data_IF_462180688863
#
_entry.id   IF_462180688863
#
_cell.length_a   1.000
_cell.length_b   1.000
_cell.length_c   1.000
_cell.angle_alpha   90.00
_cell.angle_beta   90.00
_cell.angle_gamma   90.00
#
_symmetry.space_group_name_H-M   'P 1'
#
loop_
_entity.id
_entity.type
_entity.pdbx_description
1 polymer ?
#
# COMPACT_ATOMS: atom_id res chain seq x y z
N UNK A 1 22.29 -23.47 3.78
CA UNK A 1 21.69 -24.18 2.89
C UNK A 1 21.77 -25.57 2.79
N UNK A 2 21.44 -26.74 3.10
CA UNK A 2 21.18 -28.00 2.54
C UNK A 2 20.89 -28.46 1.39
N UNK A 3 21.92 -29.09 0.75
CA UNK A 3 21.15 -30.24 -0.43
C UNK A 3 21.24 -31.27 -0.11
N UNK A 4 20.76 -32.34 -0.94
CA UNK A 4 20.73 -33.52 -0.33
C UNK A 4 20.38 -34.19 -2.10
N UNK A 5 21.35 -35.07 -2.66
CA UNK A 5 20.41 -35.88 -3.88
C UNK A 5 20.33 -37.10 -3.71
N UNK A 6 19.21 -37.41 -4.12
CA UNK A 6 18.51 -38.26 -3.86
C UNK A 6 17.72 -38.94 -4.94
N UNK A 7 18.17 -40.43 -5.42
CA UNK A 7 17.60 -40.81 -6.74
C UNK A 7 17.81 -40.13 -8.13
N UNK A 8 18.90 -39.34 -8.34
CA UNK A 8 19.27 -38.52 -9.25
C UNK A 8 18.68 -37.06 -9.36
N UNK A 9 17.64 -36.45 -8.34
CA UNK A 9 16.88 -35.56 -8.11
C UNK A 9 17.79 -34.96 -6.78
N UNK A 10 17.76 -33.43 -7.41
CA UNK A 10 18.23 -32.66 -6.09
C UNK A 10 17.55 -31.49 -5.22
N UNK A 11 17.64 -31.79 -4.01
CA UNK A 11 16.49 -31.34 -2.91
C UNK A 11 17.63 -30.09 -2.33
N UNK A 12 16.80 -29.24 -1.91
CA UNK A 12 17.24 -27.62 -1.11
C UNK A 12 16.44 -27.98 0.26
N UNK A 13 17.48 -27.83 1.19
CA UNK A 13 16.51 -26.98 2.38
C UNK A 13 17.49 -25.75 2.98
N UNK A 14 16.42 -25.33 3.33
CA UNK A 14 16.57 -23.65 3.92
C UNK A 14 16.22 -23.36 5.29
N UNK A 15 17.32 -23.02 6.12
CA UNK A 15 17.15 -22.66 7.65
C UNK A 15 17.72 -21.73 7.97
N UNK A 16 17.32 -20.41 8.63
CA UNK A 16 17.87 -19.21 9.16
C UNK A 16 18.05 -19.35 10.72
N UNK A 17 19.45 -18.77 11.22
CA UNK A 17 19.23 -18.79 12.37
C UNK A 17 19.92 -17.17 12.92
N UNK A 18 19.44 -16.86 13.80
CA UNK A 18 19.73 -15.51 14.66
C UNK A 18 20.61 -15.66 16.00
N UNK A 19 21.51 -15.81 16.03
CA UNK A 19 22.56 -15.10 17.30
C UNK A 19 22.11 -13.88 18.34
N UNK A 20 22.13 -14.36 19.05
CA UNK A 20 21.85 -13.12 20.18
C UNK A 20 21.15 -11.99 19.93
N UNK A 21 19.68 -12.40 19.19
CA UNK A 21 18.87 -11.51 18.63
C UNK A 21 18.63 -10.23 19.62
N UNK A 22 18.43 -10.37 20.83
CA UNK A 22 18.52 -9.69 21.92
C UNK A 22 19.56 -8.25 22.57
N UNK A 23 20.50 -8.62 21.34
CA UNK A 23 21.85 -7.79 21.58
C UNK A 23 21.94 -6.70 20.24
N UNK A 24 20.87 -7.10 19.74
CA UNK A 24 20.49 -5.83 18.28
C UNK A 24 20.15 -4.62 18.80
N UNK A 25 21.06 -3.72 18.49
CA UNK A 25 20.73 -2.36 18.52
C UNK A 25 20.48 -1.43 17.18
N UNK A 26 19.32 -0.59 17.39
CA UNK A 26 19.26 0.38 16.12
C UNK A 26 20.41 1.13 15.77
N UNK A 27 20.51 1.03 14.51
CA UNK A 27 21.91 1.48 14.13
C UNK A 27 21.53 3.05 13.37
N UNK A 28 20.30 3.47 13.42
CA UNK A 28 19.95 4.86 13.48
C UNK A 28 19.29 5.39 14.36
N UNK A 29 19.28 6.88 14.88
CA UNK A 29 17.99 7.21 15.81
C UNK A 29 16.98 8.08 15.19
N UNK A 30 16.11 8.42 15.87
CA UNK A 30 15.08 9.14 15.26
C UNK A 30 15.38 10.40 15.36
N UNK A 31 15.03 11.75 14.39
CA UNK A 31 15.46 12.91 14.09
C UNK A 31 14.19 13.33 14.90
N UNK A 32 14.92 14.38 15.73
CA UNK A 32 14.70 15.43 16.84
C UNK A 32 13.10 16.01 16.28
N UNK A 33 12.97 16.00 14.74
CA UNK A 33 12.09 17.01 13.74
C UNK A 33 10.64 15.78 13.58
N UNK A 34 11.32 14.67 14.01
CA UNK A 34 10.51 13.48 12.90
C UNK A 34 9.24 13.37 13.29
N UNK A 35 8.72 14.14 14.33
CA UNK A 35 7.05 13.88 14.66
C UNK A 35 6.20 15.21 13.98
N UNK A 36 6.94 16.55 13.97
CA UNK A 36 6.94 18.01 13.40
C UNK A 36 6.76 17.81 11.93
N UNK A 37 8.18 16.95 11.42
CA UNK A 37 7.93 16.99 9.76
C UNK A 37 6.75 15.74 9.18
N UNK A 38 6.26 15.11 9.88
CA UNK A 38 5.06 14.29 9.03
C UNK A 38 4.36 14.90 9.77
N UNK A 39 3.86 15.98 10.67
CA UNK A 39 2.61 16.64 10.87
C UNK A 39 2.52 17.71 9.81
N UNK A 40 3.39 18.19 9.38
CA UNK A 40 3.35 19.39 8.66
C UNK A 40 3.03 18.82 7.35
N UNK A 41 3.60 17.78 6.94
CA UNK A 41 3.79 17.46 5.56
C UNK A 41 2.31 16.45 5.41
N UNK A 42 1.68 16.28 6.30
CA UNK A 42 0.09 15.92 6.58
C UNK A 42 -0.78 16.71 6.02
N UNK A 43 -0.57 18.08 7.30
CA UNK A 43 -1.39 19.19 6.96
C UNK A 43 -1.31 19.85 5.66
N UNK A 44 0.34 19.83 4.94
CA UNK A 44 -0.17 20.20 3.80
C UNK A 44 -0.43 19.61 2.47
N UNK A 45 -0.67 18.00 2.79
CA UNK A 45 -1.47 17.26 1.51
C UNK A 45 -3.07 17.38 1.66
N UNK A 46 -3.51 17.57 3.06
CA UNK A 46 -5.12 18.00 3.51
C UNK A 46 -5.70 19.56 2.94
N UNK A 47 -4.50 20.03 2.33
CA UNK A 47 -5.17 21.54 1.77
C UNK A 47 -5.01 21.06 0.51
N UNK A 48 -5.48 19.89 -0.20
CA UNK A 48 -5.59 19.46 -1.47
C UNK A 48 -7.04 18.67 -1.11
N UNK A 49 -7.73 19.01 -1.53
CA UNK A 49 -9.08 18.12 -1.85
C UNK A 49 -9.03 17.08 -2.14
N UNK A 50 -9.82 15.92 -2.15
CA UNK A 50 -9.52 14.50 -2.40
C UNK A 50 -10.19 14.26 -4.27
N UNK A 51 -11.31 15.11 -3.92
CA UNK A 51 -11.48 14.75 -5.58
C UNK A 51 -11.72 13.12 -6.35
N UNK A 52 -12.24 12.46 -5.53
CA UNK A 52 -12.50 11.04 -5.48
C UNK A 52 -13.04 11.15 -7.05
N UNK A 53 -12.01 10.22 -7.92
CA UNK A 53 -12.90 9.36 -8.87
C UNK A 53 -13.09 8.06 -8.95
N UNK A 54 -14.15 7.83 -9.21
CA UNK A 54 -14.74 5.76 -8.93
C UNK A 54 -15.41 5.77 -10.33
N UNK A 55 -14.45 4.60 -10.80
CA UNK A 55 -14.98 4.12 -12.28
C UNK A 55 -15.59 2.77 -12.02
N UNK A 56 -16.71 2.27 -12.41
CA UNK A 56 -16.93 0.78 -12.27
C UNK A 56 -16.31 -0.33 -13.08
N UNK A 57 -15.66 -1.28 -12.48
CA UNK A 57 -15.21 -2.11 -13.47
C UNK A 57 -16.18 -3.46 -13.58
N UNK A 58 -17.48 -3.58 -14.57
CA UNK A 58 -18.35 -4.20 -14.36
C UNK A 58 -17.83 -5.80 -14.69
N UNK A 59 -16.82 -5.87 -15.28
CA UNK A 59 -16.23 -6.93 -15.84
C UNK A 59 -15.40 -7.89 -14.30
N UNK A 60 -14.88 -7.59 -13.63
CA UNK A 60 -14.34 -7.57 -12.27
C UNK A 60 -15.39 -7.61 -11.19
N UNK A 61 -16.61 -7.17 -11.37
CA UNK A 61 -18.18 -7.46 -10.15
C UNK A 61 -18.31 -8.83 -10.23
N UNK A 62 -18.76 -9.31 -8.69
CA UNK A 62 -19.71 -10.83 -8.67
C UNK A 62 -21.01 -10.41 -8.14
N UNK A 63 -21.49 -11.35 -7.47
CA UNK A 63 -22.87 -11.05 -7.21
C UNK A 63 -22.99 -10.59 -5.98
N UNK A 64 -22.08 -10.16 -5.13
CA UNK A 64 -21.58 -9.52 -4.01
C UNK A 64 -21.06 -8.71 -3.91
N UNK A 65 -20.03 -8.04 -4.82
CA UNK A 65 -19.37 -7.21 -4.64
C UNK A 65 -19.24 -6.11 -5.75
N UNK A 66 -19.11 -5.09 -5.74
CA UNK A 66 -18.79 -3.69 -6.41
C UNK A 66 -17.55 -3.50 -6.43
N UNK A 67 -16.60 -3.60 -7.69
CA UNK A 67 -15.46 -3.76 -8.04
C UNK A 67 -14.93 -2.02 -9.20
N UNK A 68 -14.10 -1.24 -8.52
CA UNK A 68 -14.50 -0.18 -9.01
C UNK A 68 -12.58 0.28 -8.56
N UNK A 69 -11.69 0.65 -10.18
CA UNK A 69 -10.95 1.31 -10.11
C UNK A 69 -11.02 2.84 -9.55
N UNK A 70 -10.14 3.48 -8.99
CA UNK A 70 -10.61 4.68 -8.12
C UNK A 70 -8.95 5.29 -8.17
N UNK A 71 -9.35 6.72 -8.50
CA UNK A 71 -8.02 7.47 -7.55
C UNK A 71 -8.62 8.81 -7.32
N UNK A 72 -7.87 9.36 -6.71
CA UNK A 72 -7.87 10.72 -5.79
C UNK A 72 -6.27 11.27 -5.56
N UNK A 73 -6.44 12.76 -5.00
CA UNK A 73 -5.46 13.42 -5.20
C UNK A 73 -4.82 13.37 -3.82
N UNK A 74 -3.08 13.82 -3.56
CA UNK A 74 -2.62 13.35 -3.25
C UNK A 74 -1.54 14.55 -2.30
N UNK A 75 -0.73 14.35 -2.15
CA UNK A 75 0.24 15.83 -1.83
C UNK A 75 0.17 16.70 -2.65
N UNK A 76 0.05 17.23 -3.84
CA UNK A 76 0.40 17.95 -4.54
C UNK A 76 -0.60 18.27 -5.63
N UNK A 77 -0.87 19.62 -6.49
CA UNK A 77 -1.13 19.53 -7.70
C UNK A 77 -0.73 18.32 -8.47
N UNK A 78 -1.98 17.75 -9.57
CA UNK A 78 -1.91 16.72 -10.35
C UNK A 78 -1.22 15.42 -9.70
N UNK A 79 -0.79 15.83 -9.12
CA UNK A 79 -0.55 14.35 -7.98
C UNK A 79 -1.82 13.71 -7.66
N UNK A 80 -1.79 12.27 -8.06
CA UNK A 80 -3.13 11.30 -7.55
C UNK A 80 -2.27 9.52 -7.21
N UNK A 81 -3.26 9.56 -6.15
CA UNK A 81 -2.98 8.06 -6.13
C UNK A 81 -4.13 7.19 -7.19
N UNK A 82 -4.07 5.70 -7.49
CA UNK A 82 -4.74 5.09 -7.77
C UNK A 82 -4.98 3.65 -6.75
N UNK A 83 -6.00 3.29 -7.31
CA UNK A 83 -6.49 1.53 -6.43
C UNK A 83 -7.81 0.98 -7.31
N UNK A 84 -7.67 -0.22 -6.59
CA UNK A 84 -8.34 -0.72 -6.90
C UNK A 84 -9.63 -1.04 -5.71
N UNK A 85 -10.76 -0.92 -5.35
CA UNK A 85 -11.95 -0.50 -4.75
C UNK A 85 -12.68 -2.01 -4.67
N UNK A 86 -13.02 -2.74 -3.75
CA UNK A 86 -14.35 -3.59 -3.59
C UNK A 86 -14.89 -3.33 -2.39
N UNK A 87 -16.49 -3.01 -2.88
CA UNK A 87 -17.20 -2.93 -1.87
C UNK A 87 -18.24 -3.85 -1.57
N UNK A 88 -18.86 -4.64 -0.56
CA UNK A 88 -20.18 -5.58 -0.47
C UNK A 88 -20.81 -4.49 -1.28
N UNK A 89 -22.15 -5.50 -1.53
CA UNK A 89 -23.10 -4.95 -2.48
C UNK A 89 -24.42 -4.41 -1.49
N UNK A 90 -24.13 -5.87 -0.52
CA UNK A 90 -25.68 -5.87 0.39
C UNK A 90 -25.43 -4.71 1.10
N UNK A 91 -26.48 -3.95 1.86
CA UNK A 91 -26.75 -2.89 2.45
C UNK A 91 -26.12 -2.89 3.96
N UNK A 92 -25.55 -1.82 4.44
CA UNK A 92 -25.06 -2.53 5.77
C UNK A 92 -23.29 -1.37 5.60
N UNK A 93 -22.67 -1.52 7.19
CA UNK A 93 -22.18 -1.07 7.64
C UNK A 93 -20.61 -1.62 7.34
N UNK A 94 -19.06 -2.05 6.88
CA UNK A 94 -18.45 -2.36 7.09
C UNK A 94 -16.87 -1.85 7.71
N UNK A 95 -16.00 -2.66 7.92
CA UNK A 95 -14.74 -2.72 8.23
C UNK A 95 -14.22 -2.75 7.01
N UNK A 96 -12.81 -1.70 6.87
CA UNK A 96 -12.05 -1.53 5.51
C UNK A 96 -10.63 -2.20 6.06
N UNK A 97 -10.28 -2.46 5.17
CA UNK A 97 -8.94 -2.72 4.44
C UNK A 97 -7.83 -2.13 3.79
N UNK A 98 -6.81 -1.44 4.04
CA UNK A 98 -5.91 -0.61 3.05
C UNK A 98 -4.88 -1.79 2.92
N UNK A 99 -5.10 -2.18 1.29
CA UNK A 99 -3.74 -3.23 1.30
C UNK A 99 -2.78 -2.29 0.04
N UNK A 100 -1.78 -2.71 0.89
CA UNK A 100 0.03 -1.46 0.29
C UNK A 100 0.85 -2.60 -0.39
N UNK A 101 1.07 -2.22 -1.39
CA UNK A 101 1.54 -3.18 -2.11
C UNK A 101 3.37 -3.50 -1.48
N UNK A 102 3.88 -4.43 -2.38
CA UNK A 102 5.30 -4.65 -2.16
C UNK A 102 5.52 -3.92 -3.38
N UNK A 103 7.20 -4.64 -3.38
CA UNK A 103 8.02 -3.61 -4.46
C UNK A 103 7.47 -4.44 -5.98
N UNK A 104 7.58 -3.36 -6.73
CA UNK A 104 7.23 -3.78 -8.28
C UNK A 104 6.56 -2.32 -8.77
N UNK A 105 6.11 -2.62 -10.09
CA UNK A 105 5.39 -1.76 -11.12
C UNK A 105 4.01 -2.65 -12.01
N UNK A 106 3.00 -2.78 -11.52
CA UNK A 106 2.12 -3.67 -12.00
C UNK A 106 0.66 -3.83 -12.20
N UNK A 107 -0.24 -3.91 -12.51
CA UNK A 107 -1.57 -4.10 -12.35
C UNK A 107 -2.03 -4.56 -11.39
N UNK A 108 -2.99 -4.12 -10.71
CA UNK A 108 -3.91 -4.69 -9.38
C UNK A 108 -5.62 -5.06 -9.54
N UNK A 109 -5.67 -6.36 -9.54
CA UNK A 109 -7.17 -6.44 -9.98
C UNK A 109 -8.09 -6.64 -8.69
N UNK A 110 -8.05 -6.07 -6.95
CA UNK A 110 -8.46 -6.29 -6.47
C UNK A 110 -8.74 -7.03 -5.41
N UNK A 111 -9.71 -7.23 -4.34
CA UNK A 111 -9.91 -8.39 -3.64
C UNK A 111 -10.92 -8.83 -3.16
N UNK A 112 -11.93 -8.82 -4.62
CA UNK A 112 -13.52 -8.98 -4.41
C UNK A 112 -13.70 -10.68 -3.53
N UNK A 113 -12.94 -11.41 -3.85
CA UNK A 113 -13.54 -12.76 -3.10
C UNK A 113 -12.98 -12.56 -1.39
N UNK A 114 -12.25 -11.50 -0.65
CA UNK A 114 -12.08 -11.32 0.45
C UNK A 114 -13.42 -10.05 0.98
N UNK A 115 -13.47 -9.00 -0.24
CA UNK A 115 -14.52 -8.02 0.26
C UNK A 115 -16.04 -8.78 0.29
N UNK A 116 -16.05 -10.17 -0.67
CA UNK A 116 -18.00 -11.18 -0.54
C UNK A 116 -17.74 -11.08 0.99
N UNK A 117 -16.61 -11.44 1.80
CA UNK A 117 -16.65 -12.26 3.37
C UNK A 117 -17.50 -10.52 4.10
N UNK A 118 -17.63 -9.30 3.45
CA UNK A 118 -18.03 -8.33 4.72
C UNK A 118 -17.18 -7.65 5.05
N UNK A 119 -16.09 -7.00 3.84
CA UNK A 119 -14.83 -5.99 4.15
C UNK A 119 -14.82 -5.44 2.91
N UNK A 120 -14.77 -3.47 3.43
CA UNK A 120 -14.17 -2.78 2.13
C UNK A 120 -12.80 -3.27 2.22
N UNK A 121 -12.34 -2.94 0.48
CA UNK A 121 -10.87 -3.39 0.45
C UNK A 121 -10.25 -2.47 -0.50
N UNK A 122 -9.56 -2.11 -0.13
CA UNK A 122 -8.89 -0.51 -1.27
C UNK A 122 -7.24 -1.45 -1.17
N UNK A 123 -6.96 -1.80 -2.52
CA UNK A 123 -6.10 -1.95 -3.06
C UNK A 123 -4.82 -1.02 -3.89
N UNK A 124 -3.58 -0.09 -3.36
CA UNK A 124 -3.75 1.09 -3.71
C UNK A 124 -2.41 0.69 -4.00
N UNK A 125 -1.71 1.49 -5.61
CA UNK A 125 -0.88 1.60 -6.50
C UNK A 125 -0.13 3.03 -6.06
N UNK A 126 1.59 3.13 -5.80
CA UNK A 126 2.09 3.78 -5.03
C UNK A 126 3.00 4.70 -6.03
N UNK A 127 2.85 4.46 -7.47
CA UNK A 127 3.77 5.29 -8.42
C UNK A 127 2.91 6.00 -9.08
N UNK A 128 1.57 6.72 -8.55
CA UNK A 128 1.07 7.60 -9.19
C UNK A 128 0.63 7.59 -10.59
N UNK A 129 0.32 5.98 -11.08
CA UNK A 129 -0.15 5.86 -12.34
C UNK A 129 -1.81 4.88 -12.15
N UNK A 130 -2.36 4.71 -13.00
CA UNK A 130 -3.37 3.93 -13.07
C UNK A 130 -3.15 2.26 -12.90
N UNK A 131 -4.00 1.85 -12.39
CA UNK A 131 -3.24 0.43 -11.70
C UNK A 131 -3.85 -0.97 -12.31
N UNK A 132 -4.97 -0.51 -13.58
CA UNK A 132 -5.65 -1.35 -14.74
C UNK A 132 -5.42 -1.14 -15.84
N UNK A 133 -4.14 -0.77 -16.31
CA UNK A 133 -3.55 -0.83 -17.73
C UNK A 133 -2.70 -1.57 -18.36
N UNK A 134 -2.67 -1.89 -19.59
CA UNK A 134 -2.18 -3.13 -20.01
C UNK A 134 -0.28 -3.41 -19.64
N UNK A 135 -0.33 -4.40 -19.18
CA UNK A 135 0.84 -5.65 -18.68
C UNK A 135 2.30 -4.78 -18.89
N UNK A 136 2.23 -4.58 -20.54
CA UNK A 136 3.02 -4.31 -20.85
C UNK A 136 3.66 -2.65 -20.66
N UNK A 137 2.53 -1.74 -20.79
CA UNK A 137 2.66 -0.32 -19.85
C UNK A 137 3.63 -0.27 -18.89
N UNK A 138 3.26 -1.22 -18.04
CA UNK A 138 3.99 -1.60 -16.42
C UNK A 138 5.49 -1.84 -16.52
N UNK A 139 5.52 -2.76 -17.62
CA UNK A 139 7.37 -3.62 -17.48
C UNK A 139 7.75 -2.55 -18.53
N UNK A 140 7.43 -1.48 -19.32
CA UNK A 140 8.49 -0.96 -19.94
C UNK A 140 8.60 0.86 -18.73
N UNK A 141 7.66 0.79 -17.82
CA UNK A 141 8.01 1.94 -16.57
C UNK A 141 8.99 1.15 -15.66
N UNK A 142 8.84 0.50 -15.45
CA UNK A 142 10.03 -1.12 -14.49
C UNK A 142 11.27 -0.34 -15.03
N UNK A 143 11.88 -0.81 -17.05
CA UNK A 143 12.88 -0.86 -17.32
C UNK A 143 13.11 0.55 -17.63
N UNK A 144 12.74 1.86 -17.74
CA UNK A 144 12.78 2.89 -17.67
C UNK A 144 12.25 4.20 -16.61
N UNK A 145 11.09 4.77 -16.96
CA UNK A 145 10.91 6.12 -16.07
C UNK A 145 10.78 5.25 -14.24
N UNK A 146 10.51 4.65 -14.25
CA UNK A 146 10.52 3.92 -13.21
C UNK A 146 11.56 3.12 -12.02
N UNK A 147 12.55 3.20 -13.41
CA UNK A 147 13.30 1.62 -12.98
C UNK A 147 13.98 2.45 -11.53
N UNK A 148 14.16 2.19 -10.57
CA UNK A 148 15.24 1.97 -8.95
C UNK A 148 14.44 3.01 -8.45
N UNK A 149 13.17 3.25 -8.55
CA UNK A 149 12.29 4.22 -8.12
C UNK A 149 12.28 4.45 -6.48
N UNK A 150 13.06 3.57 -5.73
CA UNK A 150 13.22 3.15 -4.25
C UNK A 150 13.93 4.32 -4.07
N UNK A 151 15.38 4.77 -5.20
CA UNK A 151 16.40 5.33 -4.92
C UNK A 151 16.03 7.02 -4.90
N UNK A 152 14.89 7.31 -5.73
CA UNK A 152 14.76 8.63 -6.34
C UNK A 152 14.79 9.50 -5.00
N UNK A 153 15.89 10.58 -5.39
CA UNK A 153 16.29 11.58 -4.37
C UNK A 153 15.95 11.12 -2.79
N UNK A 154 16.59 10.15 -2.46
CA UNK A 154 17.41 9.78 -1.30
C UNK A 154 18.32 10.69 -0.41
N UNK A 155 18.84 11.09 -0.99
CA UNK A 155 19.70 12.30 -0.46
C UNK A 155 19.14 13.63 -0.52
N UNK A 156 17.49 13.67 -0.66
CA UNK A 156 16.69 14.99 -0.06
C UNK A 156 15.38 14.44 0.59
N UNK A 157 14.79 14.06 1.84
CA UNK A 157 14.00 13.98 2.70
C UNK A 157 12.52 14.44 1.74
N UNK A 158 12.85 15.91 1.44
CA UNK A 158 11.51 16.76 1.13
C UNK A 158 11.02 16.26 -0.31
N UNK A 159 12.35 15.85 -0.85
CA UNK A 159 11.91 15.21 -2.60
C UNK A 159 11.85 13.80 -2.31
N UNK A 160 12.42 13.30 -1.60
CA UNK A 160 12.24 11.16 -1.67
C UNK A 160 10.77 10.81 -1.81
N UNK A 161 11.36 9.92 -2.54
CA UNK A 161 10.05 9.10 -3.16
C UNK A 161 9.25 8.41 -2.15
N UNK A 162 9.46 8.23 -1.24
CA UNK A 162 8.90 7.57 -0.52
C UNK A 162 8.28 8.38 0.71
N UNK A 163 8.23 9.98 0.54
CA UNK A 163 7.46 11.24 1.21
C UNK A 163 6.35 10.86 0.52
N UNK A 164 6.63 10.90 -0.39
CA UNK A 164 5.13 11.21 -1.54
C UNK A 164 4.21 9.41 -1.01
N UNK A 165 5.15 8.29 -1.18
CA UNK A 165 4.13 7.45 -0.99
C UNK A 165 3.28 7.17 0.27
N UNK A 166 4.11 7.37 1.49
CA UNK A 166 3.59 7.41 2.51
C UNK A 166 2.78 8.04 2.99
N UNK A 167 2.34 9.79 2.07
CA UNK A 167 1.33 10.63 2.55
C UNK A 167 0.37 9.90 1.80
N UNK A 168 0.57 9.23 0.64
CA UNK A 168 -0.44 8.94 -0.20
C UNK A 168 -1.27 7.52 0.01
N UNK A 169 -0.51 7.11 1.33
CA UNK A 169 -1.03 6.26 1.81
C UNK A 169 -2.25 6.57 3.37
N UNK A 170 -1.70 7.62 3.79
CA UNK A 170 -2.72 8.75 4.72
C UNK A 170 -3.64 8.90 3.20
N UNK A 171 -3.38 10.06 2.30
CA UNK A 171 -4.56 10.45 1.45
C UNK A 171 -5.69 8.91 0.90
N UNK A 172 -5.24 7.92 0.94
CA UNK A 172 -5.98 6.51 1.18
C UNK A 172 -6.91 6.26 2.37
N UNK A 173 -6.40 6.46 3.40
CA UNK A 173 -7.13 6.50 4.66
C UNK A 173 -8.58 7.43 4.39
N UNK A 174 -7.98 8.68 4.00
CA UNK A 174 -8.96 9.68 4.10
C UNK A 174 -10.07 9.85 2.83
N UNK A 175 -9.81 8.95 1.99
CA UNK A 175 -10.57 8.44 1.35
C UNK A 175 -11.29 7.46 1.38
N UNK A 176 -11.02 6.45 2.27
CA UNK A 176 -11.91 5.35 3.18
C UNK A 176 -12.82 6.11 3.56
N UNK A 177 -12.57 7.43 4.66
CA UNK A 177 -13.47 7.57 5.59
C UNK A 177 -14.80 8.56 4.97
N UNK A 178 -14.69 8.64 3.45
CA UNK A 178 -15.80 9.33 2.67
C UNK A 178 -16.27 8.11 2.12
N UNK A 179 -16.64 6.94 2.49
CA UNK A 179 -17.19 5.89 1.81
C UNK A 179 -18.43 5.80 2.77
N UNK A 180 -19.55 5.70 2.12
CA UNK A 180 -20.91 5.81 3.14
C UNK A 180 -20.85 4.46 3.70
N UNK A 181 -20.53 3.20 3.32
CA UNK A 181 -20.70 1.90 3.86
C UNK A 181 -19.47 1.56 4.61
N UNK A 182 -18.45 2.59 4.87
CA UNK A 182 -17.59 1.96 6.09
C UNK A 182 -18.04 2.48 7.68
N UNK A 183 -17.31 1.71 8.20
CA UNK A 183 -18.08 1.57 9.89
C UNK A 183 -17.05 2.34 10.84
N UNK A 184 -15.31 3.16 10.23
CA UNK A 184 -14.68 3.29 11.12
C UNK A 184 -13.38 2.52 11.77
N UNK A 185 -13.73 1.13 11.25
CA UNK A 185 -12.65 0.03 11.30
C UNK A 185 -11.79 -0.20 10.76
N UNK A 186 -10.50 -0.06 10.30
CA UNK A 186 -9.41 0.07 9.73
C UNK A 186 -8.28 -0.95 10.13
N UNK A 187 -8.05 -1.40 9.16
CA UNK A 187 -6.96 -2.24 9.11
C UNK A 187 -5.89 -1.60 8.24
N UNK A 188 -5.01 -1.43 7.96
CA UNK A 188 -3.58 -1.39 7.01
C UNK A 188 -2.91 -3.38 6.45
N UNK A 189 -2.77 -3.81 5.85
CA UNK A 189 -2.30 -5.03 5.18
C UNK A 189 -1.02 -5.09 3.84
N UNK A 190 0.23 -5.60 4.44
CA UNK A 190 1.06 -5.60 3.16
C UNK A 190 1.97 -6.55 3.63
N UNK A 191 3.06 -7.08 2.13
CA UNK A 191 4.03 -7.73 2.84
C UNK A 191 5.44 -7.39 2.03
N UNK A 192 6.09 -7.58 2.06
CA UNK A 192 7.45 -7.01 1.98
C UNK A 192 7.72 -5.41 2.24
N UNK A 193 7.71 -5.00 1.08
CA UNK A 193 8.01 -3.00 0.97
C UNK A 193 6.16 -2.66 1.61
N UNK A 194 5.42 -3.49 0.76
CA UNK A 194 3.82 -3.71 1.90
C UNK A 194 3.98 -3.91 3.56
N UNK A 195 4.71 -4.36 3.70
CA UNK A 195 4.68 -4.70 5.07
C UNK A 195 5.37 -3.68 5.95
N UNK A 196 6.38 -2.70 5.29
CA UNK A 196 7.05 -1.94 5.95
C UNK A 196 6.20 -0.22 6.13
N UNK A 197 5.57 -0.57 4.36
CA UNK A 197 4.31 0.57 4.20
C UNK A 197 3.28 0.54 5.10
N UNK A 198 3.19 -0.60 5.42
CA UNK A 198 1.68 -1.05 6.90
C UNK A 198 2.25 -0.55 8.07
N UNK A 199 3.45 -0.79 8.54
CA UNK A 199 3.97 -0.31 9.83
C UNK A 199 3.91 1.20 9.54
N UNK A 200 4.36 1.98 8.82
CA UNK A 200 4.73 3.16 8.34
C UNK A 200 3.11 4.13 8.47
N UNK A 201 2.58 3.60 8.02
CA UNK A 201 0.97 4.06 7.64
C UNK A 201 0.64 3.90 9.29
N UNK A 202 0.34 2.91 10.05
CA UNK A 202 0.03 2.73 11.36
C UNK A 202 0.48 3.66 12.40
N UNK A 203 1.21 4.09 12.48
CA UNK A 203 2.60 5.07 13.21
C UNK A 203 2.55 6.24 12.93
N UNK A 204 1.53 6.58 11.85
CA UNK A 204 1.85 8.19 11.10
C UNK A 204 -0.11 8.17 11.17
N UNK A 205 -1.05 7.58 11.30
CA UNK A 205 -2.42 7.59 11.74
C UNK A 205 -3.18 6.88 12.21
N UNK A 206 -3.67 7.13 13.12
CA UNK A 206 -3.93 6.97 14.20
C UNK A 206 -5.58 6.29 14.37
N UNK A 207 -5.77 6.45 12.88
CA UNK A 207 -7.17 5.90 12.69
C UNK A 207 -6.95 4.41 12.06
N UNK A 208 -5.96 4.23 11.99
CA UNK A 208 -5.63 2.49 11.76
C UNK A 208 -5.43 1.82 13.02
N UNK A 209 -6.51 0.71 13.29
CA UNK A 209 -7.03 0.13 14.22
C UNK A 209 -6.12 -1.40 14.32
N UNK A 210 -5.93 -1.93 13.06
CA UNK A 210 -5.41 -3.48 13.19
C UNK A 210 -4.05 -3.05 12.06
N UNK A 211 -3.18 -3.61 12.11
CA UNK A 211 -2.02 -4.26 11.09
C UNK A 211 -1.79 -5.36 10.95
N UNK A 212 -1.65 -5.34 10.17
CA UNK A 212 -0.70 -7.32 9.63
C UNK A 212 0.23 -6.80 8.27
N UNK A 213 1.86 -7.35 8.23
CA UNK A 213 2.69 -6.78 8.14
C UNK A 213 3.33 -8.04 8.01
N UNK A 214 3.42 -8.75 6.69
CA UNK A 214 4.67 -9.44 6.29
C UNK A 214 5.81 -9.46 6.10
N UNK A 215 6.72 -10.22 6.47
CA UNK A 215 8.19 -9.90 6.57
C UNK A 215 8.64 -8.70 5.95
N UNK A 216 8.31 -7.21 6.47
CA UNK A 216 8.93 -6.20 6.24
C UNK A 216 9.89 -5.76 5.97
N UNK A 217 10.56 -5.29 4.55
CA UNK A 217 11.80 -4.67 4.05
C UNK A 217 11.59 -3.43 4.28
#
# INVERSE_FOLDING_TARGET
>A
RAFVTCQGREYEGVATVGFSPEKLQPVTSLPADFLEFWKTTKEAAEKWALEPIMTLLPERCTDKVNVYHVSFANNDYASRMYGILCVPKASGKYPAILKVPGAGIRSYNGEAERAGKGFIILEIGIHGIPVNMEGDVYHRLYNGALKNYHSFNMDNRDKYYYKRVYTGCVRAIDFIYTLPQFNGKLATFGGSQGGALSIVIAGLDARVKGLVAFYPA
#
